data_IF_074413018105
#
_entry.id   IF_074413018105
#
_cell.length_a   1.000
_cell.length_b   1.000
_cell.length_c   1.000
_cell.angle_alpha   90.00
_cell.angle_beta   90.00
_cell.angle_gamma   90.00
#
_symmetry.space_group_name_H-M   'P 1'
#
loop_
_entity.id
_entity.type
_entity.pdbx_description
1 polymer ?
#
# COMPACT_ATOMS: atom_id res chain seq x y z
N UNK A 1 -2.21 -9.84 10.39
CA UNK A 1 -1.00 -9.29 10.51
C UNK A 1 -1.24 -9.41 12.19
N UNK A 2 -1.49 -10.40 12.92
CA UNK A 2 -1.40 -10.16 14.57
C UNK A 2 -0.10 -10.46 14.95
N UNK A 3 0.53 -9.69 15.91
CA UNK A 3 1.80 -10.22 17.07
C UNK A 3 1.12 -11.52 17.96
N UNK A 4 2.39 -12.28 18.50
CA UNK A 4 2.14 -12.81 19.58
C UNK A 4 1.38 -12.77 20.52
N UNK A 5 1.44 -11.68 20.99
CA UNK A 5 0.78 -10.71 22.41
C UNK A 5 -0.64 -11.16 21.90
N UNK A 6 -0.87 -10.12 20.65
CA UNK A 6 -2.56 -10.13 20.73
C UNK A 6 -3.02 -11.91 20.21
N UNK A 7 -2.32 -12.24 19.66
CA UNK A 7 -2.80 -14.28 19.58
C UNK A 7 -2.80 -14.64 20.74
N UNK A 8 -1.96 -14.80 21.81
CA UNK A 8 -2.61 -15.07 23.24
C UNK A 8 -3.58 -14.75 23.82
N UNK A 9 -3.70 -13.12 24.04
CA UNK A 9 -4.95 -12.44 24.08
C UNK A 9 -6.34 -12.76 23.50
N UNK A 10 -6.00 -13.37 22.49
CA UNK A 10 -6.94 -14.13 21.54
C UNK A 10 -7.88 -15.62 22.22
N UNK A 11 -6.77 -16.18 22.50
CA UNK A 11 -6.80 -17.36 22.79
C UNK A 11 -7.20 -17.65 23.91
N UNK A 12 -6.53 -16.82 24.76
CA UNK A 12 -7.17 -16.54 26.56
C UNK A 12 -8.63 -16.35 26.32
N UNK A 13 -9.40 -15.34 25.81
CA UNK A 13 -10.61 -14.60 25.34
C UNK A 13 -11.22 -16.39 24.73
N UNK A 14 -10.99 -16.99 23.75
CA UNK A 14 -11.99 -17.85 23.59
C UNK A 14 -11.72 -19.30 23.95
N UNK A 15 -10.82 -19.52 24.97
CA UNK A 15 -10.50 -20.79 25.69
C UNK A 15 -11.36 -21.68 26.13
N UNK A 16 -12.66 -21.14 26.76
CA UNK A 16 -13.60 -21.80 27.37
C UNK A 16 -14.88 -21.95 26.45
N UNK A 17 -14.75 -21.63 25.47
CA UNK A 17 -16.06 -21.61 24.15
C UNK A 17 -15.48 -22.21 23.15
N UNK A 18 -14.42 -21.97 22.69
CA UNK A 18 -13.75 -21.98 21.56
C UNK A 18 -14.37 -21.26 19.61
N UNK A 19 -15.37 -20.57 20.88
CA UNK A 19 -16.30 -20.16 19.32
C UNK A 19 -15.51 -18.68 19.00
N UNK A 20 -14.33 -18.84 18.05
CA UNK A 20 -13.83 -17.63 17.81
C UNK A 20 -13.95 -17.99 15.63
N UNK A 21 -13.54 -16.93 15.07
CA UNK A 21 -13.59 -16.78 13.80
C UNK A 21 -12.96 -15.92 13.25
N UNK A 22 -11.62 -16.77 12.67
CA UNK A 22 -10.14 -15.82 12.56
C UNK A 22 -10.15 -16.29 10.60
N UNK A 23 -10.10 -14.22 10.16
CA UNK A 23 -10.03 -13.89 8.66
C UNK A 23 -8.61 -13.49 9.11
N UNK A 24 -8.04 -14.09 7.12
CA UNK A 24 -6.76 -13.37 7.08
C UNK A 24 -6.31 -13.72 5.68
N UNK A 25 -5.19 -13.49 5.02
CA UNK A 25 -4.36 -13.92 3.95
C UNK A 25 -2.91 -14.01 3.85
N UNK A 26 -2.30 -15.09 3.95
CA UNK A 26 -0.99 -15.49 4.16
C UNK A 26 -0.62 -14.97 3.39
N UNK A 27 -0.78 -15.11 2.21
CA UNK A 27 0.04 -14.31 0.78
C UNK A 27 0.41 -12.54 1.19
N UNK A 28 -0.47 -11.99 1.99
CA UNK A 28 -0.68 -10.78 2.79
C UNK A 28 -0.02 -10.46 3.82
N UNK A 29 0.52 -11.06 4.23
CA UNK A 29 1.68 -11.14 5.53
C UNK A 29 2.64 -10.35 5.44
N UNK A 30 2.07 -8.91 4.93
CA UNK A 30 3.75 -7.81 5.33
C UNK A 30 4.21 -7.00 6.13
N UNK A 31 3.57 -7.44 7.44
CA UNK A 31 3.84 -6.40 8.88
C UNK A 31 4.98 -7.36 9.74
N UNK A 32 5.34 -8.45 9.31
CA UNK A 32 6.42 -8.63 9.91
C UNK A 32 7.51 -7.88 10.66
N UNK A 33 7.79 -7.08 10.32
CA UNK A 33 8.97 -5.91 10.76
C UNK A 33 8.69 -4.79 12.14
N UNK A 34 7.14 -5.26 11.97
CA UNK A 34 6.64 -5.02 12.99
C UNK A 34 5.98 -5.75 14.38
N UNK A 35 6.43 -6.61 14.06
CA UNK A 35 6.26 -8.11 15.31
C UNK A 35 4.82 -9.09 14.42
N UNK A 36 4.45 -8.68 13.26
CA UNK A 36 3.18 -9.92 13.18
C UNK A 36 3.77 -11.05 12.72
N UNK A 37 3.43 -11.99 12.82
CA UNK A 37 3.66 -13.52 12.81
C UNK A 37 2.69 -14.15 12.27
N UNK A 38 2.89 -14.72 10.62
CA UNK A 38 2.14 -15.17 9.95
C UNK A 38 1.92 -16.40 10.31
N UNK A 39 2.34 -17.13 10.91
CA UNK A 39 2.16 -18.58 12.05
C UNK A 39 0.88 -18.76 12.67
N UNK A 40 0.62 -17.76 13.30
CA UNK A 40 -0.94 -17.45 13.93
C UNK A 40 -2.49 -17.96 13.20
N UNK A 41 -2.20 -17.62 11.87
CA UNK A 41 -3.05 -17.99 10.97
C UNK A 41 -2.80 -19.82 10.21
N UNK A 42 -1.26 -19.79 9.91
CA UNK A 42 -0.85 -21.17 9.63
C UNK A 42 -1.04 -22.18 10.31
N UNK A 43 -0.95 -21.72 11.94
CA UNK A 43 -0.98 -22.97 12.95
C UNK A 43 -2.55 -23.10 13.53
N UNK A 44 -3.81 -22.26 12.83
CA UNK A 44 -4.37 -21.94 13.42
C UNK A 44 -5.38 -23.64 13.69
N UNK A 45 -5.37 -24.37 12.66
CA UNK A 45 -5.93 -25.72 12.67
C UNK A 45 -5.25 -26.50 13.92
N UNK A 46 -4.02 -26.23 13.97
CA UNK A 46 -3.53 -27.20 15.10
C UNK A 46 -3.81 -26.78 16.44
N UNK A 47 -4.05 -25.51 17.00
CA UNK A 47 -4.36 -24.70 17.81
C UNK A 47 -5.67 -24.75 18.71
N UNK A 48 -6.32 -25.07 17.70
CA UNK A 48 -7.96 -25.39 18.21
C UNK A 48 -8.30 -26.57 17.59
N UNK A 49 -9.05 -27.07 18.37
CA UNK A 49 -10.12 -28.35 17.86
C UNK A 49 -11.12 -27.99 16.87
N UNK A 50 -11.48 -29.15 15.90
CA UNK A 50 -12.76 -29.04 15.37
C UNK A 50 -12.88 -27.18 14.34
N UNK A 51 -11.66 -27.33 13.75
CA UNK A 51 -11.75 -25.97 12.97
C UNK A 51 -12.19 -26.19 11.79
N UNK A 52 -13.21 -24.87 11.03
CA UNK A 52 -13.70 -25.22 9.68
C UNK A 52 -12.82 -23.87 8.88
N UNK A 53 -12.35 -24.59 7.76
CA UNK A 53 -11.29 -23.97 6.95
C UNK A 53 -12.55 -23.45 5.21
N UNK A 54 -12.34 -22.71 5.20
CA UNK A 54 -13.27 -21.69 4.21
C UNK A 54 -12.20 -20.69 3.51
N UNK A 55 -11.86 -21.31 2.28
CA UNK A 55 -10.81 -20.84 1.34
C UNK A 55 -12.06 -19.64 0.38
N UNK A 56 -11.57 -17.98 0.25
CA UNK A 56 -12.30 -17.34 -0.47
C UNK A 56 -11.66 -17.31 -1.85
N UNK A 57 -11.19 -18.05 -2.67
CA UNK A 57 -10.61 -17.98 -4.02
C UNK A 57 -11.20 -17.52 -4.97
N UNK A 58 -12.48 -16.15 -5.00
CA UNK A 58 -12.98 -15.85 -6.02
C UNK A 58 -12.54 -14.50 -5.52
N UNK A 59 -11.79 -13.66 -6.94
CA UNK A 59 -11.29 -12.49 -6.50
C UNK A 59 -12.54 -11.41 -7.83
N UNK A 60 -13.31 -11.15 -6.98
CA UNK A 60 -14.17 -9.62 -7.94
C UNK A 60 -13.66 -8.40 -8.12
N UNK A 61 -12.59 -7.93 -7.96
CA UNK A 61 -11.71 -6.54 -7.95
C UNK A 61 -11.32 -6.66 -9.38
N UNK A 62 -9.95 -7.48 -9.35
CA UNK A 62 -9.57 -7.56 -10.50
C UNK A 62 -9.53 -8.17 -12.24
N UNK A 63 -9.21 -8.01 -12.85
CA UNK A 63 -9.06 -8.59 -14.16
C UNK A 63 -8.06 -9.95 -14.29
N UNK A 64 -8.53 -11.11 -15.53
CA UNK A 64 -7.55 -12.21 -15.32
C UNK A 64 -6.16 -12.14 -15.19
N UNK A 65 -5.73 -11.40 -16.17
CA UNK A 65 -4.16 -10.67 -15.96
C UNK A 65 -3.59 -10.41 -15.04
N UNK A 66 -4.20 -9.17 -14.10
CA UNK A 66 -3.45 -8.80 -12.61
C UNK A 66 -4.05 -10.47 -11.91
N UNK A 67 -4.88 -11.21 -11.78
CA UNK A 67 -5.03 -12.10 -11.24
C UNK A 67 -4.22 -13.49 -11.07
N UNK A 68 -3.85 -13.98 -12.52
CA UNK A 68 -2.63 -14.93 -12.61
C UNK A 68 -1.16 -14.11 -12.55
N UNK A 69 -0.93 -13.01 -12.80
CA UNK A 69 0.42 -12.20 -12.59
C UNK A 69 0.64 -12.70 -10.75
N UNK A 70 -0.39 -12.07 -9.76
CA UNK A 70 -0.35 -12.46 -9.18
C UNK A 70 -0.24 -13.91 -8.11
N UNK A 71 -1.16 -14.78 -8.97
CA UNK A 71 -0.37 -16.20 -8.71
C UNK A 71 1.18 -16.36 -8.79
N UNK A 72 1.71 -16.37 -9.82
CA UNK A 72 2.69 -16.42 -10.21
C UNK A 72 3.68 -15.93 -9.35
N UNK A 73 3.14 -14.65 -9.00
CA UNK A 73 3.95 -14.49 -7.69
C UNK A 73 3.99 -14.84 -6.75
N UNK A 74 2.84 -15.60 -6.01
CA UNK A 74 2.80 -15.87 -4.96
C UNK A 74 3.49 -17.19 -4.44
N UNK A 75 3.45 -18.27 -6.08
CA UNK A 75 3.26 -19.46 -6.25
C UNK A 75 4.86 -19.82 -5.64
N UNK A 76 5.96 -19.23 -5.16
CA UNK A 76 7.32 -18.55 -5.35
C UNK A 76 7.11 -18.63 -3.69
N UNK A 77 6.30 -18.62 -3.16
CA UNK A 77 6.27 -18.36 -1.32
C UNK A 77 6.51 -20.07 -1.32
N UNK A 78 7.27 -20.59 -0.25
CA UNK A 78 7.37 -21.64 0.24
C UNK A 78 6.15 -22.22 1.06
N UNK A 79 6.10 -21.28 2.03
CA UNK A 79 5.51 -20.83 3.30
C UNK A 79 3.91 -20.42 3.17
N UNK A 80 2.97 -21.32 2.60
CA UNK A 80 1.48 -20.68 1.91
C UNK A 80 0.46 -21.19 2.37
N UNK A 81 -0.63 -21.69 2.68
CA UNK A 81 -2.03 -22.13 2.48
C UNK A 81 -2.41 -22.63 1.07
N UNK A 82 -2.42 -23.40 0.31
CA UNK A 82 -3.06 -23.69 -0.82
C UNK A 82 -4.40 -23.56 -1.39
N UNK A 83 -4.02 -22.69 -1.91
CA UNK A 83 -5.47 -21.58 -2.71
C UNK A 83 -4.54 -21.28 -3.80
N UNK A 84 -6.08 -21.02 -5.12
CA UNK A 84 -5.88 -20.42 -6.34
C UNK A 84 -6.87 -19.54 -6.26
N UNK A 85 -6.24 -18.27 -6.60
CA UNK A 85 -7.24 -17.14 -6.81
C UNK A 85 -7.72 -16.91 -8.38
N UNK A 86 -8.93 -16.88 -8.56
CA UNK A 86 -9.76 -16.95 -9.78
C UNK A 86 -10.66 -15.93 -9.85
N UNK A 87 -11.08 -15.63 -11.32
CA UNK A 87 -12.01 -14.34 -10.97
C UNK A 87 -12.71 -14.62 -12.53
N UNK A 88 -13.96 -14.21 -11.86
CA UNK A 88 -14.77 -14.34 -13.63
C UNK A 88 -14.91 -12.81 -14.22
N UNK A 89 -14.09 -12.04 -13.89
CA UNK A 89 -14.00 -10.62 -14.72
C UNK A 89 -13.32 -11.13 -16.05
N UNK A 90 -13.08 -9.86 -16.84
CA UNK A 90 -12.89 -10.21 -18.23
C UNK A 90 -11.24 -9.65 -18.39
N UNK A 91 -10.77 -10.29 -19.64
CA UNK A 91 -8.70 -10.90 -19.41
C UNK A 91 -8.44 -8.94 -19.15
N UNK A 92 -9.01 -8.09 -19.44
CA UNK A 92 -8.35 -6.56 -19.13
C UNK A 92 -7.18 -6.46 -19.94
N UNK A 93 -6.34 -5.26 -19.82
CA UNK A 93 -5.39 -4.75 -20.12
C UNK A 93 -3.99 -5.91 -19.57
N UNK A 94 -3.09 -6.19 -20.67
CA UNK A 94 -1.96 -5.81 -20.17
C UNK A 94 -1.14 -5.66 -19.09
N UNK A 95 -0.38 -5.96 -18.34
CA UNK A 95 0.71 -5.35 -16.97
C UNK A 95 1.83 -4.86 -17.85
N UNK A 96 1.74 -3.23 -18.03
CA UNK A 96 3.08 -3.16 -18.90
C UNK A 96 4.02 -2.80 -17.50
N UNK A 97 5.19 -3.08 -17.76
CA UNK A 97 6.57 -3.19 -17.42
C UNK A 97 7.02 -2.13 -17.31
N UNK A 98 7.52 -0.82 -17.12
CA UNK A 98 8.50 0.55 -17.79
C UNK A 98 9.33 0.54 -16.59
N UNK A 99 10.46 0.84 -17.25
CA UNK A 99 11.83 1.40 -16.41
C UNK A 99 12.61 2.88 -16.70
N UNK A 100 12.58 3.35 -15.92
CA UNK A 100 13.11 4.98 -15.77
C UNK A 100 14.56 4.43 -14.88
N UNK A 101 15.17 5.82 -15.81
CA UNK A 101 17.00 5.71 -15.27
C UNK A 101 16.85 6.63 -14.05
N UNK A 102 16.14 7.71 -13.91
CA UNK A 102 16.16 8.58 -12.08
C UNK A 102 14.41 8.17 -11.94
N UNK A 103 14.08 8.59 -10.45
CA UNK A 103 12.62 8.70 -10.10
C UNK A 103 12.17 10.11 -10.44
N UNK A 104 12.65 11.08 -11.17
CA UNK A 104 12.35 12.21 -11.67
C UNK A 104 11.66 11.53 -13.56
N UNK A 105 12.14 11.11 -14.08
CA UNK A 105 11.72 9.92 -15.04
C UNK A 105 10.26 9.33 -14.96
N UNK A 106 10.54 8.27 -13.98
CA UNK A 106 9.44 7.42 -13.29
C UNK A 106 8.52 8.52 -12.84
N UNK A 107 8.58 9.88 -12.40
CA UNK A 107 7.53 10.48 -12.07
C UNK A 107 6.66 11.36 -13.11
N UNK A 108 7.32 11.24 -14.09
CA UNK A 108 7.32 12.23 -15.59
C UNK A 108 6.30 11.01 -16.22
N UNK A 109 6.98 9.91 -16.05
CA UNK A 109 6.22 9.15 -17.07
C UNK A 109 4.58 8.48 -16.26
N UNK A 110 4.18 8.37 -14.92
CA UNK A 110 3.60 7.94 -14.37
C UNK A 110 2.29 9.22 -14.36
N UNK A 111 2.82 10.14 -14.12
CA UNK A 111 1.50 11.49 -14.37
C UNK A 111 1.61 11.72 -15.90
N UNK A 112 2.31 11.54 -16.54
CA UNK A 112 1.76 11.59 -18.37
C UNK A 112 0.89 10.26 -18.49
N UNK A 113 0.99 8.96 -18.49
CA UNK A 113 -0.16 7.77 -18.14
C UNK A 113 -1.19 7.81 -17.62
N UNK A 114 -1.25 8.86 -16.54
CA UNK A 114 -2.48 9.50 -16.11
C UNK A 114 -3.12 10.17 -16.57
N UNK A 115 -2.41 10.88 -17.24
CA UNK A 115 -3.06 12.15 -18.05
C UNK A 115 -3.49 11.61 -19.42
N UNK A 116 -3.06 11.10 -19.81
CA UNK A 116 -3.44 9.81 -21.13
C UNK A 116 -4.57 9.00 -21.06
N UNK A 117 -4.58 8.10 -19.95
CA UNK A 117 -5.72 7.86 -19.47
C UNK A 117 -7.17 8.55 -19.20
N UNK A 118 -6.80 9.78 -18.47
CA UNK A 118 -7.97 10.65 -18.28
C UNK A 118 -8.63 11.36 -19.32
N UNK A 119 -7.77 11.44 -20.47
CA UNK A 119 -7.73 11.68 -21.79
C UNK A 119 -8.92 10.92 -22.56
N UNK A 120 -8.41 9.64 -22.88
CA UNK A 120 -8.75 9.04 -23.77
C UNK A 120 -9.82 7.89 -23.22
N UNK A 121 -10.22 7.69 -21.91
CA UNK A 121 -11.12 6.95 -21.43
C UNK A 121 -12.00 7.51 -20.64
N UNK A 122 -11.56 8.94 -20.05
CA UNK A 122 -12.44 9.94 -19.48
C UNK A 122 -12.25 9.61 -18.08
N UNK A 123 -11.27 9.41 -17.50
CA UNK A 123 -11.41 8.68 -16.26
C UNK A 123 -11.39 9.61 -15.35
N UNK A 124 -11.51 9.56 -14.20
CA UNK A 124 -11.74 10.73 -12.80
C UNK A 124 -10.28 10.21 -12.01
N UNK A 125 -10.12 11.35 -11.70
CA UNK A 125 -8.66 11.39 -10.36
C UNK A 125 -8.73 10.02 -9.39
N UNK A 126 -9.77 9.79 -9.01
CA UNK A 126 -10.08 8.67 -7.70
C UNK A 126 -10.17 7.64 -8.55
N UNK A 127 -9.83 7.52 -9.54
CA UNK A 127 -9.70 6.20 -10.27
C UNK A 127 -8.53 5.58 -10.20
N UNK A 128 -7.60 6.42 -10.15
CA UNK A 128 -5.70 6.04 -9.92
C UNK A 128 -5.49 5.57 -8.83
N UNK A 129 -4.47 4.88 -8.17
CA UNK A 129 -3.62 5.09 -7.36
C UNK A 129 -2.29 4.87 -7.69
N UNK A 130 -1.17 5.49 -7.11
CA UNK A 130 -0.05 5.02 -7.17
C UNK A 130 0.78 4.29 -6.01
N UNK A 131 1.35 2.92 -5.95
CA UNK A 131 1.84 2.65 -4.81
C UNK A 131 3.45 2.88 -5.13
N UNK A 132 3.72 2.86 -3.80
CA UNK A 132 5.43 3.32 -3.73
C UNK A 132 5.88 2.23 -2.57
N UNK A 133 7.03 1.74 -2.48
CA UNK A 133 8.07 1.45 -1.83
C UNK A 133 8.00 1.99 -0.12
N UNK A 134 8.64 3.10 -0.76
CA UNK A 134 9.62 3.92 0.23
C UNK A 134 8.69 5.44 0.57
N UNK A 135 8.48 6.09 1.76
CA UNK A 135 7.87 7.72 1.69
C UNK A 135 9.18 8.21 0.62
N UNK A 136 10.22 7.82 0.67
CA UNK A 136 11.41 8.77 -0.33
C UNK A 136 10.72 9.08 -1.86
N UNK A 137 9.90 8.14 -2.87
CA UNK A 137 9.27 8.00 -3.96
C UNK A 137 8.49 9.04 -4.35
N UNK A 138 7.82 9.37 -2.82
CA UNK A 138 6.58 9.90 -2.85
C UNK A 138 6.86 11.83 -3.66
N UNK A 139 7.80 11.82 -3.13
CA UNK A 139 9.10 14.02 -3.59
C UNK A 139 8.43 13.94 -5.11
N UNK A 140 8.85 12.66 -5.93
CA UNK A 140 9.19 12.65 -6.94
C UNK A 140 7.74 12.82 -8.14
N UNK A 141 7.04 11.70 -7.67
CA UNK A 141 5.54 12.06 -8.26
C UNK A 141 4.63 13.10 -7.87
N UNK A 142 4.46 13.74 -6.56
CA UNK A 142 4.18 14.57 -6.33
C UNK A 142 4.60 16.14 -7.54
N UNK A 143 5.82 16.17 -7.36
CA UNK A 143 6.14 16.86 -8.39
C UNK A 143 5.62 16.96 -9.86
N UNK A 144 5.80 15.63 -9.99
CA UNK A 144 5.08 15.61 -11.79
C UNK A 144 3.78 15.67 -12.01
N UNK A 145 2.95 14.99 -10.97
CA UNK A 145 1.48 15.49 -11.08
C UNK A 145 1.18 16.87 -10.66
N UNK A 146 1.96 17.64 -9.81
CA UNK A 146 1.78 19.36 -9.53
C UNK A 146 1.92 19.82 -10.90
N UNK A 147 3.19 18.91 -12.32
CA UNK A 147 3.68 20.14 -12.72
C UNK A 147 2.87 19.86 -13.80
N UNK A 148 1.78 19.10 -13.83
CA UNK A 148 0.73 18.32 -14.87
C UNK A 148 -0.88 18.80 -14.20
N UNK A 149 -0.88 19.62 -13.03
CA UNK A 149 -2.22 20.03 -12.76
C UNK A 149 -3.21 19.40 -12.27
N UNK A 150 -2.18 17.85 -11.53
CA UNK A 150 -3.27 16.69 -11.58
C UNK A 150 -3.50 16.81 -9.79
N UNK A 151 -4.75 16.67 -9.30
CA UNK A 151 -5.01 16.95 -7.71
C UNK A 151 -4.85 15.08 -7.67
N UNK A 152 -4.07 15.17 -6.22
CA UNK A 152 -3.92 13.79 -5.30
C UNK A 152 -3.92 14.03 -4.13
N UNK A 153 -4.27 12.72 -3.53
CA UNK A 153 -3.62 12.48 -1.83
C UNK A 153 -2.91 12.10 -1.70
N UNK A 154 -1.98 11.99 -0.53
CA UNK A 154 -0.96 11.19 -0.04
C UNK A 154 -1.66 10.32 1.40
N UNK A 155 -1.53 8.91 1.25
CA UNK A 155 -2.38 7.99 2.64
C UNK A 155 -1.22 8.03 3.00
N UNK A 156 -1.09 7.41 4.39
CA UNK A 156 -0.22 6.97 5.60
C UNK A 156 1.31 7.68 6.07
N UNK A 157 1.03 8.85 4.85
CA UNK A 157 2.15 9.77 5.33
C UNK A 157 1.81 11.30 5.13
N UNK A 158 2.50 11.80 5.59
CA UNK A 158 2.97 13.16 5.02
C UNK A 158 3.42 13.69 4.47
N UNK A 159 2.66 14.34 3.41
CA UNK A 159 3.71 14.87 1.96
C UNK A 159 5.18 15.23 2.16
N UNK A 160 6.10 15.36 1.66
CA UNK A 160 7.31 15.80 1.65
C UNK A 160 7.53 17.30 2.32
N UNK A 161 6.30 18.29 1.79
CA UNK A 161 6.63 19.24 2.08
C UNK A 161 5.66 19.78 3.57
N UNK A 162 5.62 18.66 3.80
CA UNK A 162 4.64 18.68 5.38
C UNK A 162 5.57 17.93 6.47
N UNK A 163 6.28 17.48 6.23
CA UNK A 163 7.68 17.00 6.98
C UNK A 163 8.45 18.40 7.67
N UNK A 164 8.02 17.87 9.40
CA UNK A 164 8.80 19.02 9.93
C UNK A 164 9.97 19.78 10.03
N UNK A 165 11.24 18.63 9.58
CA UNK A 165 12.07 18.71 8.99
C UNK A 165 12.51 19.72 7.85
N UNK A 166 11.73 19.65 6.81
CA UNK A 166 11.54 20.33 5.35
C UNK A 166 10.78 21.40 5.66
N UNK A 167 9.44 21.98 6.91
CA UNK A 167 9.37 22.88 6.79
C UNK A 167 10.07 24.19 8.07
N UNK A 168 10.97 23.70 8.66
CA UNK A 168 11.80 23.57 9.29
C UNK A 168 12.56 24.87 9.05
N UNK A 169 13.53 23.95 7.25
CA UNK A 169 14.52 24.57 6.28
C UNK A 169 14.03 25.70 5.77
N UNK A 170 12.40 25.51 5.17
CA UNK A 170 12.30 26.47 4.55
C UNK A 170 11.81 27.86 5.02
N UNK A 171 11.45 27.50 6.76
CA UNK A 171 11.34 28.68 7.46
C UNK A 171 12.65 29.29 7.85
N UNK A 172 13.97 28.88 7.82
CA UNK A 172 15.19 29.64 7.64
C UNK A 172 15.19 30.50 6.54
N UNK A 173 14.96 29.70 4.98
CA UNK A 173 15.36 29.83 3.49
C UNK A 173 14.15 31.42 3.49
N UNK A 174 13.34 31.55 4.06
CA UNK A 174 12.50 32.59 4.13
C UNK A 174 12.19 33.41 4.86
N UNK A 175 13.01 33.22 6.09
CA UNK A 175 13.10 34.99 6.78
C UNK A 175 14.83 35.39 6.05
N UNK A 176 15.88 34.73 5.26
CA UNK A 176 16.67 35.12 4.58
C UNK A 176 16.27 35.82 3.79
N UNK A 177 15.01 35.65 2.74
CA UNK A 177 14.23 36.68 1.41
C UNK A 177 13.41 37.52 2.32
N UNK A 178 12.54 37.08 3.60
CA UNK A 178 11.95 38.39 4.24
C UNK A 178 12.04 38.11 5.66
N UNK A 179 12.82 39.31 6.22
CA UNK A 179 13.79 38.83 8.00
C UNK A 179 12.03 39.25 8.31
N UNK A 180 11.42 40.06 7.55
CA UNK A 180 10.12 40.67 8.57
C UNK A 180 8.71 39.19 8.84
N UNK A 181 9.56 37.98 8.44
CA UNK A 181 7.97 36.95 8.12
C UNK A 181 8.10 36.55 9.73
N UNK A 182 6.87 36.62 10.34
CA UNK A 182 6.72 36.66 11.51
C UNK A 182 6.38 35.12 11.92
N UNK A 183 5.81 34.51 10.84
CA UNK A 183 5.18 33.36 10.98
C UNK A 183 6.43 31.96 10.70
N UNK A 184 7.45 32.45 10.10
CA UNK A 184 8.55 32.04 9.98
C UNK A 184 9.45 32.01 10.87
N UNK A 185 9.64 33.27 11.69
CA UNK A 185 10.66 33.42 12.96
C UNK A 185 9.86 33.20 14.00
N UNK A 186 9.03 32.33 14.13
CA UNK A 186 8.34 32.17 15.65
C UNK A 186 8.74 30.46 15.38
N UNK A 187 8.43 30.16 13.90
CA UNK A 187 8.87 28.59 13.61
C UNK A 187 10.38 28.13 14.01
N UNK A 188 11.15 29.23 13.94
CA UNK A 188 12.70 29.02 13.90
C UNK A 188 13.41 29.09 15.17
N UNK A 189 12.81 30.03 15.93
CA UNK A 189 12.90 29.93 17.81
C UNK A 189 12.40 28.87 17.66
#
# INVERSE_FOLDING_TARGET
DTNHSQYLIVRALSDRFQNICVVGDDAQSIYAFRGANINNILNFQKDYENVQLYRLEQNYRSSKNIVEAANNVIDKNKTKLDKIVWTSNDDGPKIKVHRSLTDGEEGRFVAATIFEQKMQNQMLNGQFAILYRTNAQSRAMEDALRKRDIPYRIYGGLSFYQRKEIKDVLAYLRLVINPKDEEALVRVI
#
